data_IF_654153331839
#
_entry.id   IF_654153331839
#
_cell.length_a   1.000
_cell.length_b   1.000
_cell.length_c   1.000
_cell.angle_alpha   90.00
_cell.angle_beta   90.00
_cell.angle_gamma   90.00
#
_symmetry.space_group_name_H-M   'P 1'
#
loop_
_entity.id
_entity.type
_entity.pdbx_description
1 polymer ?
#
# COMPACT_ATOMS: atom_id res chain seq x y z
N UNK A 1 9.12 -4.92 26.22
CA UNK A 1 7.85 -4.06 25.30
C UNK A 1 8.15 -4.81 23.77
N UNK A 2 7.00 -5.21 23.68
CA UNK A 2 6.89 -6.09 22.41
C UNK A 2 6.56 -4.91 21.41
N UNK A 3 6.62 -4.78 20.22
CA UNK A 3 6.50 -3.84 19.10
C UNK A 3 5.36 -3.75 18.76
N UNK A 4 4.34 -2.51 19.01
CA UNK A 4 3.23 -3.23 18.40
C UNK A 4 3.28 -3.75 16.33
N UNK A 5 2.55 -4.88 16.03
CA UNK A 5 2.72 -5.13 14.84
C UNK A 5 2.19 -4.75 14.15
N UNK A 6 3.03 -3.98 12.65
CA UNK A 6 2.35 -3.60 11.42
C UNK A 6 1.01 -3.94 10.52
N UNK A 7 0.30 -2.92 9.94
CA UNK A 7 -0.93 -3.09 9.24
C UNK A 7 -0.40 -4.71 7.85
N UNK A 8 -1.09 -5.35 7.92
CA UNK A 8 -0.84 -6.45 6.84
C UNK A 8 -0.58 -7.90 7.12
N UNK A 9 -0.48 -8.55 8.53
CA UNK A 9 -0.25 -9.40 9.05
C UNK A 9 -1.09 -10.20 8.68
N UNK A 10 -0.64 -11.50 8.65
CA UNK A 10 -1.65 -12.68 7.84
C UNK A 10 -1.81 -13.67 9.38
N UNK A 11 -1.08 -13.45 10.68
CA UNK A 11 -1.72 -14.15 12.01
C UNK A 11 -2.70 -13.58 12.28
N UNK A 12 -3.72 -14.61 12.54
CA UNK A 12 -5.12 -14.30 13.20
C UNK A 12 -4.85 -14.30 14.55
N UNK A 13 -3.95 -15.07 15.26
CA UNK A 13 -3.93 -15.18 17.27
C UNK A 13 -3.21 -13.61 17.30
N UNK A 14 -2.28 -13.05 16.91
CA UNK A 14 -1.45 -11.66 16.96
C UNK A 14 -2.69 -10.71 16.54
N UNK A 15 -3.85 -10.90 15.25
CA UNK A 15 -4.65 -9.85 15.19
C UNK A 15 -5.56 -9.87 16.26
N UNK A 16 -6.14 -11.21 16.77
CA UNK A 16 -7.04 -10.47 17.59
C UNK A 16 -6.08 -10.03 18.89
N UNK A 17 -5.50 -9.85 19.52
CA UNK A 17 -4.33 -9.63 20.72
C UNK A 17 -4.45 -8.42 20.41
N UNK A 18 -4.12 -7.56 19.27
CA UNK A 18 -4.18 -6.15 18.97
C UNK A 18 -5.53 -5.84 18.13
N UNK A 19 -6.70 -6.44 18.44
CA UNK A 19 -7.83 -5.96 18.07
C UNK A 19 -7.84 -5.72 16.83
N UNK A 20 -6.99 -6.08 15.44
CA UNK A 20 -7.28 -5.68 14.28
C UNK A 20 -8.65 -6.58 13.19
N UNK A 21 -8.65 -5.91 12.28
CA UNK A 21 -9.86 -6.64 11.81
C UNK A 21 -9.17 -6.78 10.37
N UNK A 22 -10.02 -7.67 9.78
CA UNK A 22 -9.53 -8.27 8.01
C UNK A 22 -10.45 -7.25 7.41
N UNK A 23 -9.27 -6.94 6.69
CA UNK A 23 -9.44 -5.82 5.07
C UNK A 23 -10.65 -6.05 4.67
N UNK A 24 -10.72 -7.03 4.20
CA UNK A 24 -12.17 -7.75 4.12
C UNK A 24 -12.06 -9.29 4.35
N UNK A 25 -13.19 -9.15 4.44
CA UNK A 25 -14.07 -11.14 5.03
C UNK A 25 -13.47 -11.93 3.67
N UNK A 26 -12.53 -13.25 4.41
CA UNK A 26 -12.07 -13.53 3.90
C UNK A 26 -10.38 -13.76 3.15
N UNK A 27 -10.02 -12.49 3.72
CA UNK A 27 -8.72 -11.61 3.43
C UNK A 27 -7.55 -12.66 3.76
N UNK A 28 -7.82 -12.89 4.48
CA UNK A 28 -6.66 -13.07 5.90
C UNK A 28 -5.56 -12.24 6.08
N UNK A 29 -5.89 -11.02 5.96
CA UNK A 29 -5.11 -9.71 5.69
C UNK A 29 -5.25 -8.46 6.80
N UNK A 30 -5.33 -8.85 7.96
CA UNK A 30 -5.43 -7.91 9.36
C UNK A 30 -4.39 -6.40 9.30
N UNK A 31 -5.50 -5.35 9.38
CA UNK A 31 -5.27 -4.04 9.74
C UNK A 31 -6.08 -3.79 11.20
N UNK A 32 -5.94 -2.05 11.43
CA UNK A 32 -6.14 -1.72 12.47
C UNK A 32 -7.46 -0.77 12.27
N UNK A 33 -8.53 -0.65 13.19
CA UNK A 33 -9.55 0.17 13.10
C UNK A 33 -9.62 1.56 12.69
N UNK A 34 -8.65 1.97 13.31
CA UNK A 34 -8.05 3.11 13.03
C UNK A 34 -7.92 3.57 11.18
N UNK A 35 -6.93 2.49 11.04
CA UNK A 35 -6.67 2.50 9.50
C UNK A 35 -7.98 2.36 8.37
N UNK A 36 -8.76 1.46 9.25
CA UNK A 36 -10.07 1.50 8.65
C UNK A 36 -11.10 2.83 8.03
N UNK A 37 -10.95 3.23 9.87
CA UNK A 37 -11.61 4.57 9.60
C UNK A 37 -11.22 5.64 8.84
N UNK A 38 -9.96 5.76 8.87
CA UNK A 38 -9.38 7.07 7.71
C UNK A 38 -9.58 6.73 6.13
N UNK A 39 -9.13 5.18 6.21
CA UNK A 39 -9.58 4.87 4.32
C UNK A 39 -10.76 4.92 3.76
N UNK A 40 -11.80 5.12 5.18
CA UNK A 40 -13.30 5.09 4.87
C UNK A 40 -13.74 6.33 4.23
N UNK A 41 -13.05 7.14 5.09
CA UNK A 41 -13.47 8.98 4.76
C UNK A 41 -13.06 9.09 3.41
N UNK A 42 -12.19 8.51 2.57
CA UNK A 42 -11.57 8.80 1.02
C UNK A 42 -12.63 8.54 0.16
N UNK A 43 -13.04 9.55 -0.47
CA UNK A 43 -14.15 9.13 -2.15
C UNK A 43 -13.77 8.96 -2.99
N UNK A 44 -12.28 9.23 -3.04
CA UNK A 44 -11.65 9.17 -4.66
C UNK A 44 -10.09 7.95 -4.32
N UNK A 45 -10.52 6.77 -5.80
CA UNK A 45 -9.78 5.90 -5.47
C UNK A 45 -8.52 6.02 -5.30
N UNK A 46 -8.34 7.16 -5.80
CA UNK A 46 -6.67 7.19 -6.25
C UNK A 46 -5.75 7.61 -4.89
N UNK A 47 -6.90 8.65 -4.05
CA UNK A 47 -6.33 9.31 -2.21
C UNK A 47 -6.56 7.55 -1.37
N UNK A 48 -7.19 6.91 -2.14
CA UNK A 48 -7.43 5.49 -1.21
C UNK A 48 -6.13 4.82 -1.41
N UNK A 49 -6.15 4.40 -2.34
CA UNK A 49 -4.76 3.68 -2.82
C UNK A 49 -3.60 4.48 -2.26
N UNK A 50 -3.46 5.77 -2.23
CA UNK A 50 -2.36 6.39 -1.57
C UNK A 50 -2.10 5.99 -0.19
N UNK A 51 -3.73 6.16 0.61
CA UNK A 51 -3.18 6.01 2.02
C UNK A 51 -2.92 4.68 2.26
N UNK A 52 -4.10 3.50 1.72
CA UNK A 52 -3.89 2.19 1.76
C UNK A 52 -2.55 1.53 1.70
N UNK A 53 -1.75 1.87 0.61
CA UNK A 53 -0.38 1.71 1.13
C UNK A 53 0.79 1.71 1.64
N UNK A 54 0.33 3.52 2.29
CA UNK A 54 1.36 3.93 3.20
C UNK A 54 1.08 3.17 4.87
N UNK A 55 -0.18 2.59 4.87
CA UNK A 55 -0.65 1.89 5.52
C UNK A 55 -0.29 0.23 5.65
N UNK A 56 -0.07 -0.36 4.66
CA UNK A 56 0.30 -1.80 4.34
C UNK A 56 2.05 -1.48 4.06
N UNK A 57 2.54 -1.06 3.34
CA UNK A 57 4.12 -0.79 2.83
C UNK A 57 4.73 0.56 3.26
N UNK A 58 5.76 0.22 4.73
CA UNK A 58 6.54 1.03 4.79
C UNK A 58 7.18 1.94 3.25
N UNK A 59 7.82 2.98 3.63
CA UNK A 59 8.26 4.10 2.71
C UNK A 59 9.47 3.56 2.22
N UNK A 60 10.43 2.64 3.05
CA UNK A 60 11.89 1.61 2.65
C UNK A 60 11.05 0.34 1.82
N UNK A 61 10.42 -0.04 2.53
CA UNK A 61 9.62 -1.51 1.39
C UNK A 61 9.81 -0.95 -0.18
N UNK A 62 8.55 0.21 -0.22
CA UNK A 62 8.00 1.33 -1.67
C UNK A 62 9.44 1.55 -2.61
N UNK A 63 10.39 2.01 -1.78
CA UNK A 63 11.63 2.71 -2.28
C UNK A 63 12.27 1.82 -3.16
N UNK A 64 11.94 -0.01 -2.69
CA UNK A 64 13.15 -1.22 -3.35
C UNK A 64 11.63 -1.95 -4.03
N UNK A 65 11.02 -1.67 -4.00
CA UNK A 65 9.54 -2.49 -4.78
C UNK A 65 8.98 -1.66 -5.60
N UNK A 66 8.04 -2.68 -6.43
CA UNK A 66 7.07 -2.55 -7.48
C UNK A 66 6.02 -3.81 -7.29
N UNK A 67 4.42 -3.04 -7.77
CA UNK A 67 3.20 -3.85 -7.61
C UNK A 67 3.46 -5.31 -8.14
N UNK A 68 4.17 -5.53 -8.95
CA UNK A 68 4.34 -7.14 -9.68
C UNK A 68 5.54 -7.07 -10.13
N UNK A 69 6.65 -6.64 -9.36
CA UNK A 69 8.02 -6.94 -9.77
C UNK A 69 8.35 -6.22 -11.14
N UNK A 70 9.45 -5.64 -11.64
CA UNK A 70 9.97 -5.77 -13.25
C UNK A 70 10.01 -7.07 -13.91
N UNK A 71 9.76 -7.30 -15.03
CA UNK A 71 10.36 -8.73 -15.80
C UNK A 71 10.68 -8.00 -17.31
N UNK A 72 10.44 -6.56 -17.43
CA UNK A 72 10.62 -5.94 -19.11
C UNK A 72 11.67 -5.16 -18.98
N UNK A 73 12.66 -5.60 -19.20
CA UNK A 73 13.84 -4.38 -20.15
C UNK A 73 13.73 -3.14 -19.60
N UNK A 74 15.59 -2.63 -18.95
CA UNK A 74 16.20 -1.54 -19.19
C UNK A 74 16.24 -1.01 -17.56
N UNK A 75 17.23 -1.40 -16.79
CA UNK A 75 17.45 -0.67 -15.65
C UNK A 75 17.26 -0.46 -14.32
N UNK A 76 16.18 -1.77 -13.74
CA UNK A 76 16.04 -1.87 -12.25
C UNK A 76 16.53 -3.65 -12.26
N UNK A 77 17.52 -3.73 -12.02
CA UNK A 77 17.88 -5.43 -11.54
C UNK A 77 17.34 -5.85 -9.90
N UNK A 78 17.12 -4.59 -9.67
CA UNK A 78 16.34 -5.07 -8.05
C UNK A 78 15.34 -4.59 -7.55
N UNK A 79 14.10 -4.45 -8.41
CA UNK A 79 12.88 -4.39 -7.63
C UNK A 79 12.00 -5.32 -6.95
N UNK A 80 12.24 -5.81 -6.10
CA UNK A 80 11.32 -6.36 -5.30
C UNK A 80 9.80 -6.43 -5.20
N UNK A 81 9.05 -7.76 -5.47
CA UNK A 81 7.29 -7.39 -6.18
C UNK A 81 7.26 -7.03 -4.36
N UNK A 82 6.17 -6.35 -4.36
CA UNK A 82 5.31 -6.18 -3.24
C UNK A 82 4.64 -7.29 -2.28
N UNK A 83 4.12 -7.12 -1.17
CA UNK A 83 3.50 -8.75 -1.02
C UNK A 83 1.84 -9.16 -1.67
N UNK A 84 2.36 -9.91 -2.82
CA UNK A 84 0.89 -10.22 -3.80
C UNK A 84 -0.16 -10.14 -3.12
N UNK A 85 -0.55 -11.14 -2.25
CA UNK A 85 -1.67 -11.08 -1.39
C UNK A 85 -2.16 -9.45 -1.23
N UNK A 86 -1.70 -8.65 -0.45
CA UNK A 86 -2.01 -7.55 -0.13
C UNK A 86 -2.26 -6.34 -1.29
N UNK A 87 -1.53 -6.90 -2.81
CA UNK A 87 -1.90 -6.36 -3.90
C UNK A 87 -2.97 -6.58 -4.34
N UNK A 88 -3.06 -7.82 -4.22
CA UNK A 88 -4.66 -8.53 -4.93
C UNK A 88 -6.00 -8.10 -3.97
N UNK A 89 -5.72 -8.31 -2.38
CA UNK A 89 -6.39 -7.72 -1.80
C UNK A 89 -6.83 -6.16 -1.52
N UNK A 90 -5.98 -5.25 -2.01
CA UNK A 90 -6.04 -3.48 -2.39
C UNK A 90 -6.63 -3.83 -3.62
N UNK A 91 -6.45 -4.32 -4.80
CA UNK A 91 -7.15 -4.41 -6.25
C UNK A 91 -8.61 -4.79 -6.24
N UNK A 92 -8.59 -5.61 -5.28
CA UNK A 92 -10.45 -6.30 -5.12
C UNK A 92 -11.02 -5.11 -4.56
N UNK A 93 -10.83 -4.96 -3.70
CA UNK A 93 -11.11 -3.95 -2.48
C UNK A 93 -11.29 -2.61 -3.24
N UNK A 94 -10.36 -1.92 -4.23
CA UNK A 94 -11.13 -0.30 -4.99
C UNK A 94 -11.91 -1.10 -6.16
N UNK A 95 -11.71 -2.57 -6.80
CA UNK A 95 -12.53 -2.62 -7.97
C UNK A 95 -14.27 -3.04 -7.48
N UNK A 96 -14.31 -3.27 -5.95
CA UNK A 96 -15.53 -3.27 -5.45
C UNK A 96 -16.22 -2.35 -5.11
N UNK A 97 -15.51 -0.88 -4.23
CA UNK A 97 -15.55 -0.02 -3.54
C UNK A 97 -15.79 1.45 -4.04
N UNK A 98 -15.17 1.34 -5.88
CA UNK A 98 -15.36 2.73 -6.34
C UNK A 98 -16.42 2.72 -7.62
N UNK A 99 -16.93 3.50 -7.54
CA UNK A 99 -18.10 3.25 -9.24
C UNK A 99 -17.42 4.93 -9.80
N UNK A 100 -17.08 5.23 -11.50
CA UNK A 100 -17.06 3.66 -12.25
C UNK A 100 -15.57 2.83 -11.50
N UNK A 101 -15.53 1.39 -11.39
CA UNK A 101 -14.73 1.12 -10.99
C UNK A 101 -13.48 1.43 -11.25
N UNK A 102 -12.21 1.35 -11.13
CA UNK A 102 -10.86 1.50 -11.92
C UNK A 102 -10.27 0.07 -12.14
N UNK A 103 -9.96 0.27 -13.22
CA UNK A 103 -9.37 -0.84 -13.92
C UNK A 103 -7.87 -1.30 -13.08
N UNK A 104 -7.89 -2.72 -12.75
CA UNK A 104 -6.47 -3.52 -12.26
C UNK A 104 -5.32 -2.83 -13.40
N UNK A 105 -5.35 -2.31 -13.92
CA UNK A 105 -4.19 -1.48 -14.94
C UNK A 105 -3.53 -0.23 -13.92
N UNK A 106 -4.91 0.66 -13.86
CA UNK A 106 -5.04 1.54 -13.21
C UNK A 106 -4.59 1.42 -12.15
N UNK A 107 -4.77 0.78 -11.14
CA UNK A 107 -4.97 0.64 -9.32
C UNK A 107 -3.28 0.50 -9.65
N UNK A 108 -2.77 -0.93 -10.31
CA UNK A 108 -1.23 -1.30 -10.38
C UNK A 108 -0.74 -0.11 -10.82
N UNK A 109 -0.85 0.78 -11.67
CA UNK A 109 0.32 1.82 -12.30
C UNK A 109 0.04 2.76 -10.92
N UNK A 110 -1.32 3.22 -9.84
CA UNK A 110 -0.89 4.16 -8.97
C UNK A 110 -0.01 3.58 -8.12
N UNK A 111 -0.05 2.20 -7.50
CA UNK A 111 0.45 1.83 -6.82
C UNK A 111 2.41 2.06 -7.26
N UNK A 112 2.20 1.59 -8.92
CA UNK A 112 3.83 1.63 -9.16
C UNK A 112 4.60 3.32 -8.70
N UNK A 113 3.43 4.27 -9.01
CA UNK A 113 3.83 5.46 -9.08
C UNK A 113 4.33 5.71 -7.55
N UNK A 114 3.63 5.72 -6.31
CA UNK A 114 3.39 5.35 -5.19
C UNK A 114 5.29 4.85 -5.25
N UNK A 115 5.22 3.14 -5.38
CA UNK A 115 7.01 2.89 -5.27
C UNK A 115 7.76 4.16 -6.05
N UNK A 116 7.78 4.67 -6.97
CA UNK A 116 8.59 5.48 -8.22
C UNK A 116 8.74 7.31 -6.87
N UNK A 117 7.93 7.46 -6.51
CA UNK A 117 7.45 8.80 -5.53
C UNK A 117 8.09 8.08 -4.33
N UNK A 118 8.25 7.42 -3.60
CA UNK A 118 9.06 6.79 -2.57
C UNK A 118 10.32 6.37 -2.81
N UNK A 119 11.14 6.47 -3.92
CA UNK A 119 12.46 6.38 -4.36
C UNK A 119 13.13 7.96 -4.86
N UNK A 120 12.13 9.06 -5.58
CA UNK A 120 12.55 10.19 -5.54
C UNK A 120 13.52 10.57 -4.31
N UNK A 121 14.80 11.16 -4.32
CA UNK A 121 15.52 11.81 -3.50
C UNK A 121 14.47 13.03 -3.18
N UNK A 122 14.32 13.58 -1.47
CA UNK A 122 13.74 14.42 -1.05
C UNK A 122 14.71 15.55 -1.92
N UNK A 123 14.46 16.45 -3.00
CA UNK A 123 14.28 17.46 -3.69
C UNK A 123 14.45 18.84 -2.63
N UNK A 124 15.69 18.82 -1.95
CA UNK A 124 16.46 19.99 -1.10
C UNK A 124 16.36 21.59 -1.57
N UNK A 125 14.97 22.30 -1.33
CA UNK A 125 14.38 23.59 -1.39
C UNK A 125 15.64 23.90 -1.10
N UNK A 126 16.81 23.97 -1.77
CA UNK A 126 17.45 25.24 -1.24
C UNK A 126 17.14 26.92 -1.11
N UNK A 127 16.59 26.52 -0.08
CA UNK A 127 16.12 28.15 0.49
C UNK A 127 17.35 29.10 0.78
N UNK A 128 17.87 29.90 -0.27
CA UNK A 128 18.95 30.37 -0.79
C UNK A 128 18.29 31.73 0.85
N UNK A 129 19.13 31.93 1.27
CA UNK A 129 19.06 32.68 2.82
C UNK A 129 19.60 33.78 1.97
N UNK A 130 18.62 35.42 1.92
CA UNK A 130 18.97 36.76 0.86
C UNK A 130 19.80 37.55 1.78
#
# INVERSE_FOLDING_TARGET
>A
MAAKPAAGIVDRELAAEYQMKEFFEGSGIYWFTSQRSICAALTKWEEYINTVVDVFFSKDVLKVSCARGLKKGKKLEDTVPLCQPIVDAIIGKVCARFQPPPTVAQITAKINQKCTEARRPKRVQLTHPH
#
